data_IF_868478960906
#
_entry.id   IF_868478960906
#
_cell.length_a   1.000
_cell.length_b   1.000
_cell.length_c   1.000
_cell.angle_alpha   90.00
_cell.angle_beta   90.00
_cell.angle_gamma   90.00
#
_symmetry.space_group_name_H-M   'P 1'
#
loop_
_entity.id
_entity.type
_entity.pdbx_description
1 polymer ?
#
# COMPACT_ATOMS: atom_id res chain seq x y z
N UNK A 1 17.35 10.10 -10.72
CA UNK A 1 17.83 9.97 -9.10
C UNK A 1 16.55 10.46 -8.53
N UNK A 2 15.32 11.16 -9.04
CA UNK A 2 14.03 11.37 -8.30
C UNK A 2 13.21 10.39 -8.32
N UNK A 3 13.08 9.49 -9.40
CA UNK A 3 11.96 8.72 -9.65
C UNK A 3 12.28 7.20 -8.46
N UNK A 4 13.79 6.75 -8.26
CA UNK A 4 14.38 5.78 -8.05
C UNK A 4 13.92 5.84 -6.03
N UNK A 5 13.90 7.39 -5.55
CA UNK A 5 13.82 7.40 -4.12
C UNK A 5 12.26 7.65 -4.05
N UNK A 6 11.65 8.24 -4.93
CA UNK A 6 10.15 7.87 -4.59
C UNK A 6 9.64 6.53 -4.33
N UNK A 7 9.93 5.74 -5.70
CA UNK A 7 9.96 4.09 -5.25
C UNK A 7 9.97 3.78 -4.20
N UNK A 8 11.51 3.89 -3.80
CA UNK A 8 11.91 3.55 -2.28
C UNK A 8 11.25 3.93 -1.38
N UNK A 9 10.42 5.32 -0.90
CA UNK A 9 10.04 5.95 0.16
C UNK A 9 8.54 5.72 -0.06
N UNK A 10 7.82 5.21 -1.41
CA UNK A 10 6.31 4.76 -1.33
C UNK A 10 5.96 3.81 -1.73
N UNK A 11 7.03 3.15 -2.66
CA UNK A 11 6.48 1.47 -3.19
C UNK A 11 7.66 0.84 -2.79
N UNK A 12 8.30 0.69 -1.63
CA UNK A 12 8.77 -0.83 -1.31
C UNK A 12 8.64 -1.24 -0.02
N UNK A 13 7.68 -0.50 0.76
CA UNK A 13 7.08 -1.50 1.87
C UNK A 13 6.67 -2.97 1.74
N UNK A 14 7.46 -3.80 2.72
CA UNK A 14 7.31 -5.26 2.86
C UNK A 14 6.85 -5.36 4.13
N UNK A 15 5.82 -6.10 4.41
CA UNK A 15 5.47 -6.48 6.15
C UNK A 15 6.08 -8.18 6.49
N UNK A 16 6.80 -8.80 5.56
CA UNK A 16 7.45 -10.10 5.49
C UNK A 16 8.08 -10.27 6.98
N UNK A 17 9.12 -9.34 7.15
CA UNK A 17 9.71 -9.46 8.06
C UNK A 17 9.26 -9.83 9.42
N UNK A 18 8.63 -8.73 9.59
CA UNK A 18 7.58 -8.24 10.62
C UNK A 18 6.74 -9.29 11.15
N UNK A 19 5.99 -10.12 9.68
CA UNK A 19 5.53 -10.68 10.10
C UNK A 19 6.21 -12.09 10.55
N UNK A 20 7.51 -12.48 9.84
CA UNK A 20 8.42 -13.65 10.45
C UNK A 20 8.38 -13.03 11.83
N UNK A 21 8.82 -12.35 12.50
CA UNK A 21 9.30 -11.90 13.73
C UNK A 21 7.69 -12.57 14.66
N UNK A 22 6.67 -11.14 14.15
CA UNK A 22 5.47 -11.69 15.13
C UNK A 22 5.17 -14.02 15.25
N UNK A 23 5.33 -14.13 13.67
CA UNK A 23 4.95 -15.97 14.00
C UNK A 23 6.15 -16.48 15.31
N UNK A 24 7.50 -15.97 14.63
CA UNK A 24 8.55 -16.54 15.85
C UNK A 24 8.24 -16.18 16.90
N UNK A 25 7.62 -15.24 17.25
CA UNK A 25 7.52 -14.73 19.02
C UNK A 25 6.08 -15.64 19.19
N UNK A 26 4.99 -15.63 18.82
CA UNK A 26 4.14 -16.42 19.10
C UNK A 26 4.52 -17.59 19.29
N UNK A 27 5.34 -18.40 18.04
CA UNK A 27 5.59 -19.91 18.11
C UNK A 27 6.34 -20.54 19.31
N UNK A 28 7.56 -19.00 20.14
CA UNK A 28 7.96 -19.37 20.89
C UNK A 28 7.72 -19.28 22.24
N UNK A 29 6.72 -18.81 22.30
CA UNK A 29 5.54 -18.51 23.34
C UNK A 29 4.58 -19.26 23.60
N UNK A 30 3.79 -20.03 22.84
CA UNK A 30 2.56 -20.74 22.79
C UNK A 30 3.04 -22.39 22.08
N UNK A 31 3.87 -22.49 21.44
CA UNK A 31 4.02 -23.67 20.36
C UNK A 31 4.24 -23.66 18.81
N UNK A 32 4.47 -24.17 18.25
CA UNK A 32 4.64 -24.28 16.78
C UNK A 32 3.60 -23.91 16.00
N UNK A 33 2.07 -25.00 16.81
CA UNK A 33 1.06 -25.21 15.56
C UNK A 33 0.21 -24.13 16.40
N UNK A 34 0.10 -23.99 18.10
CA UNK A 34 -0.86 -22.40 18.38
C UNK A 34 -0.40 -21.32 18.16
N UNK A 35 1.04 -21.16 18.38
CA UNK A 35 1.53 -19.47 17.39
C UNK A 35 1.39 -19.76 15.89
N UNK A 36 0.88 -20.91 15.27
CA UNK A 36 0.51 -20.44 14.27
C UNK A 36 -0.95 -20.06 13.79
N UNK A 37 -1.75 -21.04 14.88
CA UNK A 37 -2.98 -20.62 14.58
C UNK A 37 -3.88 -19.35 15.21
N UNK A 38 -2.35 -18.45 16.24
CA UNK A 38 -2.72 -17.16 16.52
C UNK A 38 -1.98 -16.14 15.40
N UNK A 39 -1.36 -16.80 14.93
CA UNK A 39 -0.97 -15.64 13.77
C UNK A 39 -1.61 -15.34 12.70
N UNK A 40 -2.44 -17.08 12.23
CA UNK A 40 -3.52 -16.93 11.68
C UNK A 40 -4.87 -16.54 11.55
N UNK A 41 -4.88 -16.04 13.04
CA UNK A 41 -6.07 -15.03 13.26
C UNK A 41 -5.42 -13.36 13.45
N UNK A 42 -4.73 -13.16 13.55
CA UNK A 42 -3.66 -11.70 13.29
C UNK A 42 -3.66 -11.23 12.31
N UNK A 43 -3.30 -12.02 11.26
CA UNK A 43 -2.81 -11.73 10.15
C UNK A 43 -3.29 -12.72 8.84
N UNK A 44 -4.61 -12.51 9.02
CA UNK A 44 -5.65 -13.29 7.89
C UNK A 44 -5.29 -12.78 6.54
N UNK A 45 -5.43 -13.42 5.58
CA UNK A 45 -5.27 -13.06 4.15
C UNK A 45 -6.08 -12.48 3.58
N UNK A 46 -7.47 -12.86 3.48
CA UNK A 46 -8.24 -12.31 2.88
C UNK A 46 -9.40 -12.27 3.57
N UNK A 47 -9.94 -11.17 3.88
CA UNK A 47 -12.08 -10.91 4.20
C UNK A 47 -12.78 -10.42 3.35
N UNK A 48 -13.68 -11.40 2.73
CA UNK A 48 -14.34 -10.84 1.94
C UNK A 48 -15.37 -10.07 1.76
N UNK A 49 -15.66 -9.42 3.56
CA UNK A 49 -16.62 -8.42 3.87
C UNK A 49 -15.83 -7.62 3.92
N UNK A 50 -14.60 -6.98 3.62
CA UNK A 50 -13.70 -6.26 3.47
C UNK A 50 -14.34 -4.79 2.44
N UNK A 51 -14.80 -3.44 2.42
CA UNK A 51 -14.86 -2.78 1.52
C UNK A 51 -13.93 -2.48 0.12
N UNK A 52 -14.58 -2.75 -0.93
CA UNK A 52 -13.26 -3.07 -1.94
C UNK A 52 -13.74 -1.54 -3.28
N UNK A 53 -12.31 -0.83 -3.22
CA UNK A 53 -12.47 0.20 -4.47
C UNK A 53 -13.00 -0.23 -6.03
N UNK A 54 -12.33 -1.64 -6.33
CA UNK A 54 -12.95 -2.20 -7.60
C UNK A 54 -14.11 -3.36 -7.59
N UNK A 55 -15.23 -3.23 -8.06
CA UNK A 55 -16.44 -3.86 -7.61
C UNK A 55 -16.69 -4.60 -8.39
N UNK A 56 -16.35 -4.66 -10.08
CA UNK A 56 -16.26 -5.93 -10.93
C UNK A 56 -15.75 -6.99 -10.50
N UNK A 57 -16.18 -8.60 -11.00
CA UNK A 57 -15.92 -9.76 -10.47
C UNK A 57 -14.31 -9.65 -11.32
N UNK A 58 -13.50 -9.57 -10.83
CA UNK A 58 -12.13 -9.66 -11.49
C UNK A 58 -11.88 -11.07 -11.10
N UNK A 59 -10.73 -12.05 -12.48
CA UNK A 59 -10.00 -13.04 -12.01
C UNK A 59 -9.70 -13.76 -11.25
N UNK A 60 -9.48 -14.66 -10.71
CA UNK A 60 -9.56 -15.08 -9.62
C UNK A 60 -7.83 -15.74 -10.10
N UNK A 61 -7.47 -15.24 -10.96
CA UNK A 61 -5.95 -15.77 -11.06
C UNK A 61 -4.73 -15.47 -10.47
N UNK A 62 -4.66 -14.13 -9.55
CA UNK A 62 -4.01 -14.03 -8.70
C UNK A 62 -4.14 -14.41 -7.13
N UNK A 63 -4.56 -15.63 -7.65
CA UNK A 63 -4.72 -16.79 -6.16
C UNK A 63 -3.44 -17.43 -5.42
N UNK A 64 -2.98 -16.46 -4.82
CA UNK A 64 -1.72 -17.00 -4.09
C UNK A 64 -1.80 -18.28 -3.41
N UNK A 65 -1.82 -19.39 -3.78
CA UNK A 65 -2.32 -20.99 -3.44
C UNK A 65 -1.42 -21.11 -2.07
N UNK A 66 -2.44 -21.84 -0.99
CA UNK A 66 -2.22 -21.10 0.23
C UNK A 66 -2.24 -22.55 1.49
N UNK A 67 -1.93 -23.66 1.13
CA UNK A 67 -2.31 -25.05 1.47
C UNK A 67 -0.85 -25.61 2.02
N UNK A 68 -0.50 -25.23 2.88
CA UNK A 68 1.04 -26.30 3.96
C UNK A 68 2.04 -25.89 4.35
N UNK A 69 2.91 -24.92 3.40
CA UNK A 69 3.85 -24.56 3.49
C UNK A 69 4.39 -23.57 4.10
N UNK A 70 4.54 -23.86 5.82
CA UNK A 70 5.06 -23.19 6.78
C UNK A 70 5.85 -23.72 7.23
N UNK A 71 6.51 -25.16 6.82
CA UNK A 71 7.32 -25.38 7.22
C UNK A 71 8.95 -25.17 6.48
N UNK A 72 9.95 -25.37 7.54
CA UNK A 72 11.28 -24.55 6.60
C UNK A 72 11.54 -22.99 6.57
N UNK A 73 10.61 -22.31 6.96
CA UNK A 73 11.36 -21.02 7.09
C UNK A 73 12.33 -20.54 8.65
N UNK A 74 13.25 -20.60 8.76
CA UNK A 74 14.13 -19.94 9.77
C UNK A 74 13.78 -18.75 10.52
N UNK A 75 13.77 -18.95 12.00
CA UNK A 75 12.97 -18.10 12.92
C UNK A 75 14.31 -16.91 12.59
N UNK A 76 13.62 -15.72 12.51
CA UNK A 76 14.23 -14.45 12.59
C UNK A 76 14.77 -14.05 15.06
N UNK A 77 15.84 -13.58 14.40
CA UNK A 77 16.38 -13.09 16.07
C UNK A 77 16.05 -11.79 16.21
N UNK A 78 15.42 -11.81 17.34
CA UNK A 78 14.92 -10.56 17.99
C UNK A 78 16.22 -9.02 17.68
N UNK A 79 16.88 -9.34 17.80
CA UNK A 79 18.27 -8.55 16.94
C UNK A 79 18.22 -7.87 15.55
N UNK A 80 18.02 -8.48 14.49
CA UNK A 80 17.63 -8.26 13.39
C UNK A 80 16.39 -8.31 13.33
N UNK A 81 15.21 -8.56 13.55
CA UNK A 81 14.00 -8.07 13.56
C UNK A 81 13.98 -6.61 14.03
N UNK A 82 14.77 -6.09 15.01
CA UNK A 82 14.63 -4.54 15.44
C UNK A 82 15.40 -3.50 14.64
N UNK A 83 16.50 -4.80 13.90
CA UNK A 83 17.37 -3.66 13.10
C UNK A 83 16.32 -3.40 11.63
N UNK A 84 15.98 -4.41 11.16
CA UNK A 84 14.67 -4.33 10.00
C UNK A 84 13.71 -3.02 10.37
N UNK A 85 13.49 -3.45 11.43
CA UNK A 85 11.94 -2.49 11.56
C UNK A 85 12.77 -0.83 11.74
N UNK A 86 13.84 -0.52 12.59
CA UNK A 86 14.76 0.38 12.84
C UNK A 86 14.94 1.15 11.37
N UNK A 87 15.64 0.25 10.60
CA UNK A 87 16.20 0.88 9.09
C UNK A 87 14.44 0.89 8.23
N UNK A 88 13.99 0.09 8.16
CA UNK A 88 12.34 0.32 7.90
C UNK A 88 11.92 1.80 8.06
N UNK A 89 11.92 2.24 9.19
CA UNK A 89 11.33 3.28 9.93
C UNK A 89 12.16 4.66 9.10
N UNK A 90 13.73 4.27 9.37
CA UNK A 90 14.18 5.77 8.54
C UNK A 90 14.08 5.72 7.40
N UNK A 91 13.64 4.83 6.18
CA UNK A 91 13.24 4.41 4.77
C UNK A 91 12.13 5.29 4.69
N UNK A 92 11.07 4.92 5.34
CA UNK A 92 9.99 4.60 4.54
C UNK A 92 8.38 5.41 5.98
N UNK A 93 9.54 6.30 6.93
CA UNK A 93 8.88 6.77 8.15
C UNK A 93 8.39 6.13 9.12
N UNK A 94 7.77 6.41 10.21
CA UNK A 94 7.37 5.77 11.25
C UNK A 94 5.97 5.73 11.06
N UNK A 95 5.55 6.87 10.79
CA UNK A 95 3.77 6.12 10.40
C UNK A 95 3.78 5.23 9.70
N UNK A 96 4.48 4.51 9.01
CA UNK A 96 3.73 3.91 7.73
C UNK A 96 4.30 2.49 8.20
N UNK A 97 5.39 2.31 9.01
CA UNK A 97 5.54 1.27 9.06
C UNK A 97 4.97 0.62 10.90
N UNK A 98 4.80 1.67 11.34
CA UNK A 98 4.37 1.57 12.68
C UNK A 98 2.67 1.19 12.71
N UNK A 99 1.61 1.22 11.48
CA UNK A 99 0.71 1.12 10.97
C UNK A 99 0.07 2.15 11.47
N UNK A 100 0.26 3.31 12.06
CA UNK A 100 -0.36 4.82 11.78
C UNK A 100 -1.01 4.96 10.35
N UNK A 101 -2.44 5.25 10.45
CA UNK A 101 -3.25 6.06 9.25
C UNK A 101 -2.46 7.15 8.57
N UNK A 102 -1.71 6.49 8.32
CA UNK A 102 -1.05 7.45 6.47
C UNK A 102 -2.13 6.91 5.58
N UNK A 103 -2.25 7.82 4.99
CA UNK A 103 -3.52 7.63 3.81
C UNK A 103 -4.05 8.49 2.77
N UNK A 104 -4.69 8.03 1.65
CA UNK A 104 -4.70 9.33 0.82
C UNK A 104 -6.19 8.40 0.02
N UNK A 105 -7.28 9.50 -0.12
CA UNK A 105 -8.61 9.25 0.00
C UNK A 105 -8.49 9.77 -1.17
N UNK A 106 -9.60 9.35 -2.48
CA UNK A 106 -10.07 10.06 -3.39
C UNK A 106 -11.72 9.35 -3.89
N UNK A 107 -12.35 9.97 -3.99
CA UNK A 107 -14.06 9.42 -4.94
C UNK A 107 -13.98 9.89 -5.99
N UNK A 108 -14.49 9.50 -7.06
CA UNK A 108 -15.39 10.27 -8.47
C UNK A 108 -16.12 9.52 -8.29
N UNK A 109 -17.67 10.67 -8.98
CA UNK A 109 -18.63 10.52 -9.13
C UNK A 109 -19.15 10.86 -10.51
N UNK A 110 -20.17 10.30 -11.23
CA UNK A 110 -20.58 9.92 -12.36
C UNK A 110 -21.31 12.00 -12.20
N UNK A 111 -22.28 11.43 -13.47
CA UNK A 111 -22.91 12.79 -13.34
C UNK A 111 -24.55 12.32 -12.96
N UNK A 112 -24.80 11.07 -13.23
CA UNK A 112 -26.23 10.68 -12.48
C UNK A 112 -26.13 10.66 -10.95
N UNK A 113 -24.77 10.70 -9.99
CA UNK A 113 -25.02 10.80 -9.35
C UNK A 113 -24.51 12.19 -8.71
N UNK A 114 -24.56 13.33 -9.31
CA UNK A 114 -23.99 14.56 -9.14
C UNK A 114 -25.44 15.36 -9.76
N UNK A 115 -25.85 16.94 -8.52
CA UNK A 115 -26.67 17.68 -9.36
C UNK A 115 -26.54 18.65 -10.22
N UNK A 116 -25.21 18.79 -10.69
CA UNK A 116 -24.72 18.97 -11.64
C UNK A 116 -24.96 18.35 -13.41
N UNK A 117 -24.80 16.80 -13.10
CA UNK A 117 -24.99 16.54 -14.13
C UNK A 117 -23.52 16.04 -15.07
N UNK A 118 -22.83 16.60 -14.07
CA UNK A 118 -20.82 16.38 -14.44
C UNK A 118 -20.40 15.52 -13.42
N UNK A 119 -19.44 14.56 -14.24
CA UNK A 119 -18.33 13.98 -13.53
C UNK A 119 -17.48 14.61 -12.09
N UNK A 120 -17.10 13.90 -11.76
CA UNK A 120 -16.49 15.19 -10.47
C UNK A 120 -15.60 14.10 -9.45
N UNK A 121 -13.87 14.58 -9.92
CA UNK A 121 -12.92 13.62 -9.03
C UNK A 121 -12.32 14.71 -7.86
N UNK A 122 -12.71 14.11 -6.67
CA UNK A 122 -11.65 14.44 -5.97
C UNK A 122 -10.69 13.87 -5.36
N UNK A 123 -9.40 14.49 -4.58
CA UNK A 123 -8.45 13.68 -4.29
C UNK A 123 -8.01 14.45 -3.42
N UNK A 124 -7.61 13.68 -2.48
CA UNK A 124 -6.81 13.96 -1.12
C UNK A 124 -5.38 13.34 -1.00
N UNK A 125 -4.70 13.69 -1.17
CA UNK A 125 -2.76 12.85 -0.82
C UNK A 125 -2.53 13.44 0.33
N UNK A 126 -2.80 12.55 1.07
CA UNK A 126 -1.95 12.84 2.65
C UNK A 126 -1.08 12.15 2.36
N UNK A 127 0.01 13.03 2.75
CA UNK A 127 1.96 12.78 2.98
C UNK A 127 2.48 13.45 4.24
N UNK A 128 1.23 13.63 4.86
CA UNK A 128 2.14 14.76 6.38
C UNK A 128 2.19 16.41 5.90
N UNK A 129 1.92 17.29 6.61
CA UNK A 129 2.35 18.66 6.36
C UNK A 129 3.69 18.72 6.81
N UNK A 130 4.11 19.52 5.94
CA UNK A 130 5.53 20.56 5.66
C UNK A 130 5.71 21.59 5.25
N UNK A 131 6.21 22.61 5.49
CA UNK A 131 6.68 23.52 5.57
C UNK A 131 8.06 24.23 4.87
N UNK A 132 8.66 24.63 3.61
CA UNK A 132 7.62 24.35 2.83
C UNK A 132 6.44 23.32 2.19
N UNK A 133 5.31 23.29 1.78
CA UNK A 133 4.61 22.47 1.07
C UNK A 133 5.33 20.89 0.42
N UNK A 134 4.56 19.82 0.48
CA UNK A 134 5.18 18.89 0.01
C UNK A 134 5.33 19.12 -1.84
N UNK A 135 3.72 19.89 -2.08
CA UNK A 135 3.22 19.78 -3.00
C UNK A 135 3.96 20.93 -3.44
N UNK A 136 3.86 20.97 -5.22
CA UNK A 136 4.20 21.87 -5.96
C UNK A 136 2.70 22.29 -6.97
N UNK A 137 2.26 23.42 -7.24
CA UNK A 137 1.37 23.70 -8.14
C UNK A 137 1.57 24.48 -9.15
N UNK A 138 1.28 23.72 -10.58
CA UNK A 138 1.79 23.85 -11.71
C UNK A 138 1.22 23.76 -12.73
N UNK A 139 1.25 24.72 -13.87
CA UNK A 139 0.61 24.49 -14.91
C UNK A 139 1.79 24.39 -16.23
N UNK A 140 1.50 23.70 -17.05
CA UNK A 140 2.15 23.05 -18.32
C UNK A 140 1.27 22.99 -19.62
N UNK A 141 1.80 24.17 -20.30
CA UNK A 141 1.34 24.89 -21.59
C UNK A 141 2.59 24.65 -22.93
N UNK A 142 2.52 23.58 -23.71
CA UNK A 142 3.13 23.52 -25.00
C UNK A 142 4.07 22.20 -25.06
N UNK A 143 4.68 21.42 -26.45
CA UNK A 143 5.10 20.34 -26.42
C UNK A 143 4.31 19.44 -26.24
N UNK A 144 3.16 19.65 -26.48
CA UNK A 144 1.68 18.45 -26.65
C UNK A 144 1.43 18.42 -25.04
N UNK A 145 1.47 19.44 -23.98
CA UNK A 145 1.05 19.66 -22.53
C UNK A 145 0.24 20.84 -22.55
N UNK A 146 -1.21 20.22 -22.31
CA UNK A 146 -1.94 21.85 -21.53
C UNK A 146 -2.85 21.48 -20.60
N UNK A 147 -2.31 21.35 -19.75
CA UNK A 147 -2.26 21.22 -17.92
C UNK A 147 -2.49 21.99 -17.03
N UNK A 148 -2.87 21.68 -15.79
CA UNK A 148 -2.78 22.33 -14.44
C UNK A 148 -2.97 21.26 -13.21
N UNK A 149 -2.39 21.22 -12.03
CA UNK A 149 -2.57 20.47 -10.84
C UNK A 149 -1.28 20.76 -10.20
N UNK A 150 -1.08 20.03 -9.26
CA UNK A 150 -0.36 20.11 -8.25
C UNK A 150 0.71 18.41 -8.07
N UNK A 151 1.70 18.45 -8.11
CA UNK A 151 2.68 17.20 -7.72
C UNK A 151 3.76 17.44 -6.68
N UNK A 152 4.10 16.13 -5.98
CA UNK A 152 5.39 16.41 -5.09
C UNK A 152 6.46 16.98 -5.84
N UNK A 153 7.01 17.94 -4.91
CA UNK A 153 8.25 18.71 -5.45
C UNK A 153 9.22 17.90 -5.83
N UNK A 154 10.19 18.54 -7.23
CA UNK A 154 10.99 17.41 -7.91
C UNK A 154 10.20 16.82 -9.12
N UNK A 155 9.13 16.61 -9.16
CA UNK A 155 8.75 15.24 -9.84
C UNK A 155 8.76 16.26 -11.33
N UNK A 156 8.87 15.67 -12.66
CA UNK A 156 8.24 16.21 -14.12
C UNK A 156 6.88 15.74 -14.36
N UNK A 157 6.80 14.62 -13.28
CA UNK A 157 5.15 14.02 -13.51
C UNK A 157 4.00 14.94 -12.92
N UNK A 158 3.16 15.38 -13.41
CA UNK A 158 2.13 15.88 -12.18
C UNK A 158 0.75 14.82 -12.72
N UNK A 159 1.23 14.35 -11.14
CA UNK A 159 0.44 13.57 -10.21
C UNK A 159 -1.43 13.69 -9.81
N UNK A 160 -1.67 14.66 -10.07
CA UNK A 160 -3.03 15.14 -9.30
C UNK A 160 -3.01 16.29 -10.22
N UNK A 161 -4.35 16.83 -11.00
CA UNK A 161 -4.58 17.78 -12.04
C UNK A 161 -5.51 17.01 -13.44
N UNK A 162 -5.40 17.86 -14.06
CA UNK A 162 -6.69 17.74 -15.26
C UNK A 162 -5.80 18.55 -16.55
N UNK A 163 -5.88 17.94 -17.90
CA UNK A 163 -5.74 18.82 -19.19
C UNK A 163 -6.82 19.55 -19.91
N UNK A 164 -8.19 19.52 -18.98
CA UNK A 164 -9.16 20.46 -19.61
C UNK A 164 -10.17 19.31 -20.50
N UNK A 165 -9.50 17.79 -21.01
CA UNK A 165 -10.37 16.77 -21.60
C UNK A 165 -10.78 15.84 -20.26
N UNK A 166 -9.87 15.52 -19.94
CA UNK A 166 -9.67 14.13 -18.37
C UNK A 166 -9.41 15.33 -17.11
N UNK A 167 -9.62 14.38 -15.76
CA UNK A 167 -8.95 14.94 -14.39
C UNK A 167 -8.32 13.50 -14.21
N UNK A 168 -7.39 13.65 -13.40
CA UNK A 168 -6.78 12.43 -12.97
C UNK A 168 -5.99 12.36 -11.46
N UNK A 169 -6.37 11.53 -10.60
CA UNK A 169 -5.72 11.51 -9.56
C UNK A 169 -5.08 10.06 -8.90
N UNK A 170 -4.40 10.11 -7.81
CA UNK A 170 -4.01 8.65 -6.93
C UNK A 170 -4.13 8.46 -6.08
N UNK A 171 -4.07 7.16 -5.13
CA UNK A 171 -3.66 6.93 -3.87
C UNK A 171 -2.71 5.87 -3.69
N UNK A 172 -2.11 5.64 -2.90
CA UNK A 172 -1.09 4.55 -2.54
C UNK A 172 -2.52 3.15 -2.98
N UNK A 173 -1.50 2.26 -3.72
CA UNK A 173 -2.02 0.66 -4.07
C UNK A 173 -1.92 -0.43 -3.21
N UNK A 174 -2.81 -0.88 -3.07
CA UNK A 174 -2.54 -2.43 -2.01
C UNK A 174 -2.32 -3.48 -2.56
N UNK A 175 -1.64 -3.42 -4.29
CA UNK A 175 -0.99 -4.65 -4.86
C UNK A 175 0.25 -4.88 -4.19
N UNK A 176 0.54 -6.38 -4.51
CA UNK A 176 1.49 -6.90 -3.60
C UNK A 176 3.28 -6.66 -4.62
N UNK A 177 3.80 -5.71 -4.85
CA UNK A 177 4.98 -5.79 -5.90
C UNK A 177 6.29 -6.01 -5.26
N UNK A 178 6.65 -6.36 -3.89
CA UNK A 178 7.65 -6.32 -3.38
C UNK A 178 7.87 -7.80 -2.31
N UNK A 179 8.83 -8.75 -2.80
CA UNK A 179 9.10 -9.49 -1.39
C UNK A 179 10.71 -9.43 -1.07
N UNK A 180 10.66 -10.10 0.07
CA UNK A 180 11.51 -10.30 0.98
C UNK A 180 12.59 -11.42 0.89
N UNK A 181 13.71 -11.49 0.95
CA UNK A 181 13.82 -12.95 0.69
C UNK A 181 15.06 -13.49 1.82
N UNK A 182 14.88 -14.36 2.42
CA UNK A 182 15.80 -14.81 3.42
C UNK A 182 16.83 -15.65 3.02
N UNK A 183 17.91 -14.95 2.69
CA UNK A 183 19.44 -15.71 2.12
C UNK A 183 19.78 -16.37 3.09
N UNK A 184 20.55 -17.94 3.06
CA UNK A 184 21.16 -18.46 4.06
C UNK A 184 22.53 -17.48 3.93
N UNK A 185 23.34 -17.79 4.96
CA UNK A 185 24.88 -17.48 4.60
C UNK A 185 25.43 -18.84 4.79
N UNK A 186 27.41 -18.66 3.97
CA UNK A 186 27.93 -19.47 4.40
C UNK A 186 28.54 -19.47 5.91
N UNK A 187 28.36 -20.52 6.77
CA UNK A 187 29.25 -20.63 7.82
C UNK A 187 30.34 -20.25 8.31
N UNK A 188 31.54 -20.36 6.59
CA UNK A 188 32.91 -20.12 7.07
C UNK A 188 32.86 -18.78 6.53
N UNK A 189 31.55 -17.77 5.93
CA UNK A 189 32.01 -17.00 5.11
C UNK A 189 30.66 -16.05 5.15
N UNK A 190 30.15 -14.78 6.06
CA UNK A 190 28.73 -14.66 6.23
C UNK A 190 29.04 -13.31 4.96
N UNK A 191 30.18 -13.34 4.24
CA UNK A 191 29.85 -12.59 3.22
C UNK A 191 29.79 -13.42 1.69
N UNK A 192 29.12 -14.76 1.48
CA UNK A 192 28.84 -15.75 0.73
C UNK A 192 26.98 -16.21 1.01
N UNK A 193 26.33 -16.54 0.25
CA UNK A 193 25.37 -16.65 0.63
C UNK A 193 24.57 -18.35 -0.43
N UNK A 194 23.82 -19.19 0.01
CA UNK A 194 23.49 -20.37 -0.74
C UNK A 194 23.03 -19.80 -1.67
N UNK A 195 22.97 -20.20 -3.19
CA UNK A 195 21.93 -19.67 -4.22
C UNK A 195 22.56 -21.24 -5.63
N UNK A 196 21.52 -21.73 -5.61
CA UNK A 196 21.22 -22.62 -6.20
C UNK A 196 22.27 -23.70 -6.25
N UNK A 197 22.53 -24.65 -4.81
CA UNK A 197 23.41 -25.90 -4.77
C UNK A 197 24.83 -24.77 -3.87
N UNK A 198 25.10 -23.51 -4.43
CA UNK A 198 26.13 -23.52 -4.02
C UNK A 198 26.27 -22.05 -3.53
N UNK A 199 27.89 -21.60 -2.48
CA UNK A 199 27.94 -20.35 -1.78
C UNK A 199 28.30 -19.97 -2.94
N UNK A 200 27.84 -18.37 -3.17
CA UNK A 200 28.86 -17.48 -4.34
C UNK A 200 28.45 -16.07 -3.67
N UNK A 201 29.17 -15.32 -3.73
CA UNK A 201 29.65 -13.91 -2.80
C UNK A 201 28.45 -12.85 -3.16
N UNK A 202 27.99 -12.17 -2.27
CA UNK A 202 27.55 -10.78 -2.19
C UNK A 202 28.48 -9.92 -3.25
N UNK A 203 27.26 -8.97 -3.61
CA UNK A 203 28.41 -8.17 -4.96
C UNK A 203 28.41 -7.24 -3.98
N UNK A 204 29.48 -5.99 -3.35
CA UNK A 204 29.86 -5.31 -2.41
C UNK A 204 30.36 -3.83 -3.02
N UNK A 205 29.78 -3.33 -2.37
CA UNK A 205 29.85 -1.66 -2.38
C UNK A 205 30.05 -0.51 -1.28
N UNK A 206 31.57 0.27 -1.41
CA UNK A 206 31.67 1.08 -0.05
C UNK A 206 30.89 2.37 -0.77
N UNK A 207 29.82 2.78 -0.12
CA UNK A 207 29.37 4.29 -0.37
C UNK A 207 29.95 5.13 0.64
N UNK A 208 30.42 5.93 0.65
CA UNK A 208 31.40 7.33 1.45
C UNK A 208 30.04 8.23 1.74
N UNK A 209 29.79 9.21 2.58
CA UNK A 209 28.92 9.88 3.45
C UNK A 209 30.01 10.65 3.72
N UNK A 210 29.35 12.03 3.26
CA UNK A 210 30.09 13.09 3.59
C UNK A 210 29.32 13.67 4.72
N UNK A 211 30.21 13.91 5.76
CA UNK A 211 29.28 13.91 7.09
C UNK A 211 30.24 15.93 7.60
N UNK A 212 29.40 16.79 7.31
CA UNK A 212 29.69 18.23 7.82
C UNK A 212 30.25 18.02 9.16
N UNK A 213 32.03 18.71 9.20
CA UNK A 213 32.41 18.74 10.43
C UNK A 213 33.23 18.06 11.17
N UNK A 214 32.53 16.41 10.22
CA UNK A 214 33.31 14.98 10.77
C UNK A 214 34.04 14.33 9.30
N UNK A 215 34.94 13.35 10.09
CA UNK A 215 35.22 12.26 8.80
C UNK A 215 34.44 11.77 8.21
N UNK A 216 34.43 11.11 6.83
CA UNK A 216 33.53 10.59 6.09
C UNK A 216 33.10 9.14 6.55
N UNK A 217 31.88 8.79 6.56
CA UNK A 217 31.46 7.96 6.96
C UNK A 217 31.24 6.93 6.22
N UNK A 218 31.95 5.59 6.03
CA UNK A 218 31.93 4.47 5.11
C UNK A 218 30.73 3.68 5.36
N UNK A 219 29.94 3.68 4.39
CA UNK A 219 28.69 2.52 4.71
C UNK A 219 28.83 1.54 3.56
N UNK A 220 28.86 -0.26 3.89
CA UNK A 220 29.04 -1.15 2.87
C UNK A 220 27.61 -1.42 2.54
N UNK A 221 27.34 -1.62 1.17
CA UNK A 221 26.23 -1.95 1.02
C UNK A 221 26.74 -3.29 -0.15
N UNK A 222 25.90 -4.31 0.41
CA UNK A 222 25.45 -5.53 0.17
C UNK A 222 24.49 -5.80 -0.92
N UNK A 223 24.36 -6.14 -2.08
CA UNK A 223 23.81 -6.92 -3.11
C UNK A 223 23.23 -8.98 -3.59
N UNK A 224 22.49 -9.08 -3.54
CA UNK A 224 22.39 -10.43 -3.43
C UNK A 224 21.34 -10.29 -4.74
N UNK A 225 21.22 -11.87 -5.40
CA UNK A 225 20.70 -11.64 -6.37
C UNK A 225 19.21 -11.44 -6.77
N UNK A 226 18.93 -11.43 -5.12
CA UNK A 226 17.51 -11.27 -5.05
C UNK A 226 17.11 -9.47 -4.29
N UNK A 227 18.30 -8.50 -4.73
CA UNK A 227 17.96 -7.20 -4.14
C UNK A 227 19.18 -6.88 -3.16
N UNK A 228 18.77 -5.53 -2.58
CA UNK A 228 19.93 -4.93 -1.75
C UNK A 228 19.43 -6.23 -0.38
N UNK A 229 20.53 -5.79 0.62
CA UNK A 229 20.40 -6.84 1.84
C UNK A 229 20.13 -5.60 2.64
N UNK A 230 18.86 -5.57 3.17
CA UNK A 230 18.68 -5.02 4.40
C UNK A 230 19.22 -5.29 5.61
N UNK A 231 18.86 -6.54 5.99
CA UNK A 231 19.43 -6.66 7.43
C UNK A 231 19.76 -7.82 7.74
N UNK A 232 21.09 -8.21 8.72
CA UNK A 232 21.73 -9.55 8.93
C UNK A 232 21.39 -10.43 9.85
N UNK A 233 21.12 -11.42 9.79
CA UNK A 233 20.94 -12.18 11.34
C UNK A 233 22.13 -13.37 11.37
N UNK A 234 23.11 -12.84 11.90
CA UNK A 234 24.35 -13.49 12.39
C UNK A 234 24.16 -15.08 13.31
N UNK A 235 23.12 -14.68 14.18
CA UNK A 235 22.53 -16.00 15.26
C UNK A 235 22.05 -17.42 14.40
N UNK A 236 20.82 -16.67 13.34
CA UNK A 236 20.43 -17.20 12.63
C UNK A 236 21.58 -17.62 11.34
N UNK A 237 22.41 -17.64 11.09
CA UNK A 237 23.19 -17.45 9.64
C UNK A 237 22.50 -17.23 8.61
N UNK A 238 21.66 -16.03 8.54
CA UNK A 238 20.54 -15.82 7.36
C UNK A 238 20.97 -13.83 7.18
N UNK A 239 20.66 -13.82 6.27
CA UNK A 239 20.34 -12.17 5.74
C UNK A 239 19.80 -11.75 4.92
N UNK A 240 18.43 -10.75 5.28
CA UNK A 240 17.34 -10.43 4.09
C UNK A 240 17.32 -9.51 3.57
N UNK A 241 17.10 -9.72 2.13
CA UNK A 241 17.36 -8.84 0.90
C UNK A 241 15.72 -8.53 -0.09
N UNK A 242 15.60 -7.00 -0.35
CA UNK A 242 14.37 -7.16 -0.65
C UNK A 242 14.49 -6.75 -1.96
N UNK A 243 13.47 -7.69 -2.72
CA UNK A 243 13.19 -7.98 -4.00
C UNK A 243 12.07 -6.40 -4.34
N UNK A 244 12.50 -6.23 -5.33
CA UNK A 244 10.92 -5.11 -6.06
C UNK A 244 10.52 -4.96 -7.57
N UNK A 245 9.61 -5.14 -7.97
CA UNK A 245 8.73 -5.50 -9.10
C UNK A 245 9.53 -4.35 -10.11
N UNK A 246 9.57 -3.24 -9.64
CA UNK A 246 10.16 -2.03 -10.54
C UNK A 246 11.66 -1.86 -10.55
N UNK A 247 12.08 -2.52 -9.94
CA UNK A 247 13.19 -2.20 -10.46
C UNK A 247 14.28 -2.51 -12.01
N UNK A 248 14.94 -1.93 -12.18
CA UNK A 248 15.22 -2.00 -13.75
C UNK A 248 14.18 -1.07 -14.43
N UNK A 249 12.98 -0.50 -14.11
CA UNK A 249 11.96 0.34 -14.30
C UNK A 249 11.67 1.26 -14.54
N UNK A 250 12.41 2.09 -13.77
CA UNK A 250 12.01 3.10 -12.78
C UNK A 250 11.41 4.70 -13.52
N UNK A 251 12.51 4.19 -14.58
CA UNK A 251 12.25 5.66 -15.73
C UNK A 251 11.12 5.39 -16.71
N UNK A 252 10.78 4.61 -16.89
CA UNK A 252 9.74 3.76 -17.84
C UNK A 252 8.02 4.32 -16.87
N UNK A 253 8.17 3.86 -15.30
CA UNK A 253 7.51 4.52 -14.48
C UNK A 253 7.54 5.76 -14.51
N UNK A 254 8.10 6.91 -14.99
CA UNK A 254 8.33 8.13 -14.90
C UNK A 254 7.51 8.56 -15.85
N UNK A 255 7.84 7.93 -17.11
CA UNK A 255 6.93 8.04 -18.30
C UNK A 255 6.22 7.84 -18.43
N UNK A 256 5.36 6.94 -17.53
CA UNK A 256 4.16 6.82 -17.55
C UNK A 256 3.21 7.82 -16.91
N UNK A 257 3.91 8.07 -16.07
CA UNK A 257 3.33 9.34 -15.10
C UNK A 257 3.08 10.79 -15.73
N UNK A 258 4.56 10.98 -16.55
CA UNK A 258 4.45 11.94 -17.04
C UNK A 258 3.29 12.24 -18.56
N UNK A 259 3.44 10.91 -19.21
CA UNK A 259 3.05 11.30 -21.00
C UNK A 259 1.07 10.97 -20.19
N UNK A 260 0.86 9.95 -19.04
CA UNK A 260 -0.51 10.23 -18.84
C UNK A 260 -1.16 11.41 -18.88
N UNK A 261 -0.56 12.93 -18.55
CA UNK A 261 -1.31 13.88 -18.15
C UNK A 261 -1.73 14.49 -20.08
N UNK A 262 -1.23 13.89 -20.98
CA UNK A 262 -1.20 13.67 -22.36
C UNK A 262 -2.77 13.23 -22.74
N UNK A 263 -3.69 12.16 -22.24
CA UNK A 263 -4.24 11.35 -22.70
C UNK A 263 -5.70 12.31 -22.72
N UNK A 264 -6.08 11.95 -23.69
CA UNK A 264 -7.75 12.13 -23.81
C UNK A 264 -9.07 11.48 -23.52
N UNK A 265 -9.22 10.32 -23.54
CA UNK A 265 -9.55 9.13 -23.06
C UNK A 265 -9.26 8.08 -22.26
N UNK A 266 -9.91 7.18 -21.79
CA UNK A 266 -9.77 5.74 -20.99
C UNK A 266 -8.47 5.35 -21.96
N UNK A 267 -8.71 5.11 -23.07
CA UNK A 267 -7.95 4.04 -23.71
C UNK A 267 -6.39 4.50 -23.75
N UNK A 268 -6.23 5.92 -23.48
CA UNK A 268 -4.72 6.61 -23.83
C UNK A 268 -4.41 6.64 -22.44
N UNK A 269 -5.08 6.75 -21.61
CA UNK A 269 -4.59 6.68 -20.23
C UNK A 269 -4.28 5.47 -19.52
N UNK A 270 -4.61 4.65 -19.89
CA UNK A 270 -4.33 2.87 -19.89
C UNK A 270 -3.11 2.72 -20.18
N UNK A 271 -3.06 3.62 -21.88
CA UNK A 271 -1.74 2.88 -22.41
C UNK A 271 -0.21 3.37 -22.11
N UNK A 272 -0.78 5.10 -20.83
CA UNK A 272 0.81 4.60 -19.75
C UNK A 272 0.08 4.06 -18.58
N UNK A 273 -0.53 4.34 -17.78
CA UNK A 273 -0.75 3.24 -16.72
C UNK A 273 0.07 2.04 -17.18
N UNK A 274 -0.11 0.98 -18.06
CA UNK A 274 1.03 -0.22 -18.45
C UNK A 274 2.36 -0.15 -17.95
N UNK A 275 2.76 1.19 -17.84
CA UNK A 275 3.90 1.93 -18.00
C UNK A 275 4.73 1.53 -16.58
N UNK A 276 3.38 1.95 -15.18
CA UNK A 276 4.08 1.83 -14.35
C UNK A 276 3.61 1.00 -13.57
N UNK A 277 5.48 0.89 -13.17
CA UNK A 277 5.79 -0.43 -11.92
C UNK A 277 5.38 -0.76 -10.66
N UNK A 278 4.81 0.89 -9.93
CA UNK A 278 4.23 1.21 -8.79
C UNK A 278 3.53 0.81 -8.53
N UNK A 279 2.97 0.60 -7.18
CA UNK A 279 1.55 -0.15 -6.48
C UNK A 279 0.97 0.95 -6.20
N UNK A 280 0.31 1.76 -7.18
CA UNK A 280 -0.19 3.13 -7.24
C UNK A 280 -2.40 3.13 -7.82
N UNK A 281 -3.12 3.41 -7.00
CA UNK A 281 -3.84 3.24 -7.81
C UNK A 281 -4.66 4.77 -8.54
N UNK A 282 -4.79 4.69 -9.89
CA UNK A 282 -5.30 5.95 -10.11
C UNK A 282 -6.61 6.08 -10.54
N UNK A 283 -7.40 7.06 -10.88
CA UNK A 283 -8.58 7.60 -10.81
C UNK A 283 -8.56 8.22 -11.94
N UNK A 284 -10.02 8.25 -12.53
CA UNK A 284 -10.12 9.07 -13.76
C UNK A 284 -11.84 9.65 -14.14
N UNK A 285 -11.42 10.69 -14.67
CA UNK A 285 -13.15 11.37 -14.87
C UNK A 285 -12.95 11.81 -16.24
N UNK A 286 -13.49 12.17 -17.25
CA UNK A 286 -13.50 13.06 -18.38
C UNK A 286 -14.83 14.03 -18.63
N UNK A 287 -14.64 14.75 -19.32
CA UNK A 287 -15.95 15.59 -19.88
C UNK A 287 -17.09 15.31 -20.39
N UNK A 288 -16.99 13.84 -21.23
CA UNK A 288 -18.21 13.04 -21.59
C UNK A 288 -19.08 12.21 -20.09
N UNK A 289 -18.37 12.27 -19.19
CA UNK A 289 -19.52 11.93 -17.88
C UNK A 289 -18.80 10.38 -17.72
N UNK A 290 -17.74 9.97 -18.06
CA UNK A 290 -16.83 8.74 -17.77
C UNK A 290 -15.96 8.82 -16.70
N UNK A 291 -16.00 7.95 -15.98
CA UNK A 291 -15.27 7.78 -14.98
C UNK A 291 -14.65 6.13 -14.28
N UNK A 292 -13.32 5.99 -14.20
CA UNK A 292 -12.73 4.63 -13.86
C UNK A 292 -11.64 4.81 -13.05
N UNK A 293 -11.15 3.72 -12.53
CA UNK A 293 -10.38 3.39 -11.91
C UNK A 293 -9.31 2.58 -11.80
N UNK A 294 -8.11 2.45 -11.69
CA UNK A 294 -6.73 1.16 -12.40
C UNK A 294 -5.84 1.20 -10.87
N UNK A 295 -6.08 -0.45 -10.58
CA UNK A 295 -4.95 -0.42 -9.56
C UNK A 295 -3.94 -0.63 -10.36
N UNK A 296 -2.50 0.07 -10.30
CA UNK A 296 -1.19 -0.61 -10.82
C UNK A 296 0.03 -0.99 -10.36
N UNK A 297 0.62 -1.59 -10.90
CA UNK A 297 1.69 -2.52 -9.98
C UNK A 297 2.31 -3.57 -10.96
N UNK A 298 3.48 -3.46 -11.08
CA UNK A 298 4.41 -4.78 -11.97
C UNK A 298 4.27 -5.72 -11.29
N UNK A 299 3.35 -6.99 -11.33
CA UNK A 299 2.72 -7.96 -10.53
C UNK A 299 3.38 -9.38 -10.95
N UNK A 300 4.88 -9.51 -9.88
CA UNK A 300 5.38 -10.77 -9.96
C UNK A 300 4.80 -12.10 -10.14
N UNK A 301 5.26 -12.94 -10.68
CA UNK A 301 4.19 -14.51 -10.99
C UNK A 301 5.53 -15.06 -9.79
N UNK A 302 5.03 -15.16 -8.85
CA UNK A 302 5.39 -16.22 -7.30
C UNK A 302 5.48 -17.57 -7.88
N UNK A 303 6.38 -18.47 -7.11
CA UNK A 303 6.27 -19.94 -7.47
C UNK A 303 5.32 -20.26 -6.07
N UNK A 304 4.30 -21.71 -6.30
CA UNK A 304 3.23 -22.19 -5.86
C UNK A 304 3.66 -22.52 -4.20
N UNK A 305 5.02 -22.68 -3.76
CA UNK A 305 5.50 -22.78 -2.88
C UNK A 305 5.90 -21.25 -2.03
N UNK A 306 5.54 -20.15 -2.78
CA UNK A 306 5.99 -19.27 -1.94
C UNK A 306 4.92 -18.53 -1.33
N UNK A 307 5.07 -18.38 0.36
CA UNK A 307 3.77 -17.76 1.42
C UNK A 307 4.29 -16.40 1.23
N UNK A 308 2.98 -15.63 0.71
CA UNK A 308 2.81 -13.83 0.81
C UNK A 308 3.09 -13.31 1.60
N UNK A 309 2.69 -13.54 2.76
CA UNK A 309 2.98 -12.90 4.46
C UNK A 309 4.46 -13.36 4.62
N UNK A 310 5.53 -14.23 4.50
CA UNK A 310 6.36 -14.45 4.71
C UNK A 310 7.70 -14.17 3.62
N UNK A 311 9.07 -13.99 4.31
CA UNK A 311 9.88 -14.13 3.60
C UNK A 311 10.40 -15.53 2.68
N UNK A 312 10.55 -15.08 1.40
CA UNK A 312 10.91 -16.31 0.43
C UNK A 312 12.05 -17.09 0.76
N UNK A 313 12.46 -17.90 0.41
CA UNK A 313 13.89 -18.93 0.25
C UNK A 313 14.84 -18.03 -0.27
N UNK A 314 16.19 -17.72 -0.56
CA UNK A 314 17.12 -16.85 -1.26
C UNK A 314 17.69 -18.22 -1.31
N UNK A 315 17.96 -19.33 -1.72
CA UNK A 315 18.23 -20.63 -2.60
C UNK A 315 18.52 -21.01 -3.56
N UNK A 316 17.56 -20.02 -4.44
CA UNK A 316 17.08 -20.21 -6.23
C UNK A 316 15.11 -20.99 -6.21
N UNK A 317 14.91 -21.31 -5.20
CA UNK A 317 13.97 -22.60 -5.36
C UNK A 317 12.63 -21.68 -5.60
N UNK A 318 12.70 -20.34 -4.95
CA UNK A 318 11.37 -19.42 -4.71
C UNK A 318 11.68 -17.93 -5.81
N UNK A 319 12.71 -18.15 -6.64
CA UNK A 319 12.63 -16.94 -7.61
C UNK A 319 11.89 -16.62 -8.33
N UNK A 320 10.76 -15.69 -8.69
CA UNK A 320 9.82 -15.49 -9.42
C UNK A 320 9.77 -15.45 -10.80
N UNK A 321 8.78 -16.04 -11.78
CA UNK A 321 9.14 -16.43 -12.37
C UNK A 321 8.53 -16.00 -14.10
N UNK A 322 8.60 -14.52 -13.76
CA UNK A 322 8.73 -13.59 -14.51
C UNK A 322 7.28 -12.60 -13.68
N UNK A 323 6.78 -11.67 -14.76
CA UNK A 323 6.18 -10.84 -14.24
C UNK A 323 3.97 -10.94 -15.16
N UNK A 324 3.25 -10.78 -14.45
CA UNK A 324 1.78 -10.65 -14.75
C UNK A 324 1.78 -9.91 -16.44
N UNK A 325 1.24 -9.77 -17.66
CA UNK A 325 0.35 -8.57 -18.43
C UNK A 325 -0.42 -7.85 -17.70
N UNK A 326 -0.38 -6.70 -17.81
CA UNK A 326 -1.19 -5.37 -17.55
C UNK A 326 -2.45 -5.76 -17.63
N UNK A 327 -3.06 -6.90 -18.38
CA UNK A 327 -4.48 -7.07 -18.31
C UNK A 327 -4.51 -7.99 -16.88
N UNK A 328 -3.83 -8.38 -16.49
CA UNK A 328 -3.89 -8.88 -15.03
C UNK A 328 -4.69 -7.99 -13.70
N UNK A 329 -3.76 -6.18 -13.89
CA UNK A 329 -4.01 -5.49 -13.12
C UNK A 329 -5.31 -4.87 -13.31
N UNK A 330 -6.26 -5.20 -11.80
CA UNK A 330 -7.58 -4.68 -11.94
C UNK A 330 -7.55 -3.45 -12.25
N UNK A 331 -9.10 -3.17 -12.79
CA UNK A 331 -9.58 -1.71 -12.87
C UNK A 331 -11.01 -1.85 -13.58
N UNK A 332 -11.54 -0.79 -13.69
CA UNK A 332 -13.16 -0.37 -13.81
C UNK A 332 -13.21 0.69 -14.43
N UNK A 333 -14.33 0.88 -15.53
CA UNK A 333 -14.79 2.08 -16.39
C UNK A 333 -16.06 2.00 -16.14
N UNK A 334 -16.73 3.21 -15.99
CA UNK A 334 -18.32 3.24 -15.96
C UNK A 334 -18.87 2.36 -14.65
N UNK A 335 -18.56 1.97 -13.33
CA UNK A 335 -19.28 1.10 -12.81
C UNK A 335 -21.03 1.71 -12.88
N UNK A 336 -20.95 -0.16 -12.34
CA UNK A 336 -22.55 0.03 -12.44
C UNK A 336 -23.66 1.24 -11.14
N UNK A 337 -22.39 1.31 -10.11
CA UNK A 337 -22.63 2.14 -8.68
C UNK A 337 -22.60 3.89 -8.74
N UNK A 338 -22.21 3.97 -10.29
CA UNK A 338 -22.03 5.51 -10.42
C UNK A 338 -20.57 6.14 -10.02
N UNK A 339 -20.29 5.62 -9.18
CA UNK A 339 -19.15 6.27 -8.00
C UNK A 339 -17.81 5.31 -8.19
N UNK A 340 -16.73 5.27 -7.55
CA UNK A 340 -15.67 4.72 -7.30
C UNK A 340 -14.90 5.93 -5.99
N UNK A 341 -14.57 4.61 -5.03
CA UNK A 341 -13.74 5.51 -3.54
C UNK A 341 -12.91 4.29 -3.48
N UNK A 342 -11.79 5.39 -2.69
CA UNK A 342 -10.47 4.61 -2.13
C UNK A 342 -10.35 5.85 -1.04
N UNK A 343 -9.77 5.11 0.32
CA UNK A 343 -9.08 5.30 1.43
C UNK A 343 -7.73 4.56 1.48
N UNK A 344 -7.46 3.92 0.47
CA UNK A 344 -6.28 2.55 0.69
C UNK A 344 -6.85 1.73 0.85
N UNK A 345 -8.05 1.50 1.27
CA UNK A 345 -9.11 0.26 0.98
C UNK A 345 -8.74 -1.19 0.25
N UNK A 346 -9.17 -2.30 0.39
CA UNK A 346 -8.74 -2.97 -0.69
C UNK A 346 -9.46 -2.97 -2.04
N UNK A 347 -8.18 -3.10 -2.60
CA UNK A 347 -8.52 -2.62 -4.41
C UNK A 347 -9.28 -3.49 -5.38
N UNK A 348 -9.85 -4.90 -4.52
CA UNK A 348 -10.36 -5.96 -5.11
C UNK A 348 -10.69 -6.88 -4.54
N UNK A 349 -12.09 -7.57 -5.23
CA UNK A 349 -12.48 -8.82 -4.00
C UNK A 349 -10.92 -10.24 -4.27
N UNK A 350 -11.07 -10.69 -2.72
CA UNK A 350 -10.02 -11.71 -2.87
C UNK A 350 -8.15 -11.41 -3.21
N UNK A 351 -8.45 -10.24 -3.16
CA UNK A 351 -6.58 -9.43 -3.22
C UNK A 351 -6.48 -10.04 -1.98
N UNK A 352 -4.70 -10.62 -2.27
CA UNK A 352 -3.72 -10.98 -0.77
C UNK A 352 -2.96 -10.44 -0.72
N UNK A 353 -1.89 -9.63 -0.22
CA UNK A 353 -1.03 -8.98 -0.42
C UNK A 353 -0.02 -9.79 1.38
N UNK A 354 1.04 -9.01 1.36
CA UNK A 354 1.49 -9.09 2.91
C UNK A 354 0.77 -8.50 3.91
N UNK A 355 0.39 -7.50 3.42
CA UNK A 355 -0.15 -6.05 4.50
C UNK A 355 -1.73 -6.51 4.53
N UNK A 356 -2.09 -7.44 3.65
CA UNK A 356 -3.98 -7.17 3.92
C UNK A 356 -4.56 -7.56 4.51
N UNK A 357 -4.21 -6.70 5.87
CA UNK A 357 -5.09 -7.00 7.39
C UNK A 357 -6.47 -6.05 6.64
N UNK A 358 -6.94 -5.81 5.18
CA UNK A 358 -8.38 -5.26 5.33
C UNK A 358 -9.50 -6.28 6.10
N UNK A 359 -10.58 -5.41 6.89
CA UNK A 359 -11.44 -5.81 7.14
C UNK A 359 -13.29 -5.41 6.46
N UNK A 360 -14.22 -5.25 7.30
CA UNK A 360 -15.30 -4.94 6.86
C UNK A 360 -14.99 -3.59 7.93
N UNK A 361 -14.13 -3.46 9.08
CA UNK A 361 -13.77 -2.00 10.12
C UNK A 361 -12.59 -1.52 8.83
N UNK A 362 -12.87 -0.45 8.12
CA UNK A 362 -11.99 0.04 7.79
C UNK A 362 -13.20 1.41 7.29
N UNK A 363 -11.96 2.43 7.30
CA UNK A 363 -11.64 3.98 7.42
C UNK A 363 -12.67 3.89 6.16
N UNK A 364 -12.72 4.06 4.60
CA UNK A 364 -13.60 4.01 3.56
C UNK A 364 -14.55 3.85 3.62
N UNK A 365 -15.63 3.58 5.16
CA UNK A 365 -16.69 3.51 5.09
C UNK A 365 -17.55 4.97 5.77
N UNK A 366 -16.32 5.56 5.86
CA UNK A 366 -16.78 7.25 6.37
C UNK A 366 -16.84 7.55 5.18
N UNK A 367 -16.41 7.38 4.06
CA UNK A 367 -16.31 8.11 2.78
C UNK A 367 -17.63 7.15 1.81
N UNK A 368 -18.03 5.77 2.02
CA UNK A 368 -19.00 5.60 1.53
C UNK A 368 -20.29 5.72 1.93
N UNK A 369 -20.54 6.22 3.40
CA UNK A 369 -21.66 6.49 4.06
C UNK A 369 -22.01 7.44 3.61
N UNK A 370 -21.16 9.14 3.11
CA UNK A 370 -21.84 9.95 2.94
C UNK A 370 -22.26 10.15 0.93
N UNK A 371 -21.77 9.17 0.74
CA UNK A 371 -21.33 9.30 -0.63
C UNK A 371 -22.72 7.97 -1.46
N UNK A 372 -23.35 7.43 -0.44
CA UNK A 372 -24.65 6.70 -0.50
C UNK A 372 -26.15 7.42 0.22
N UNK A 373 -25.67 8.57 1.09
CA UNK A 373 -26.79 9.04 1.28
C UNK A 373 -28.03 9.59 1.04
N UNK A 374 -27.53 10.39 -0.31
CA UNK A 374 -28.38 10.48 -1.64
C UNK A 374 -28.34 9.97 -3.10
N UNK A 375 -29.42 9.88 -3.29
CA UNK A 375 -29.29 9.42 -5.13
C UNK A 375 -28.06 10.77 -5.55
N UNK A 376 -28.13 11.99 -5.62
CA UNK A 376 -27.52 12.75 -6.20
C UNK A 376 -26.27 13.71 -4.92
N UNK A 377 -25.84 14.56 -4.96
CA UNK A 377 -24.91 15.43 -4.07
C UNK A 377 -24.26 16.68 -4.97
N UNK A 378 -24.39 17.89 -4.61
CA UNK A 378 -23.81 18.80 -4.81
C UNK A 378 -22.44 18.89 -4.81
N UNK A 379 -21.64 19.74 -5.55
CA UNK A 379 -20.04 19.73 -5.72
C UNK A 379 -19.62 20.15 -4.30
N UNK A 380 -20.02 21.02 -3.67
CA UNK A 380 -20.66 21.38 -2.28
C UNK A 380 -20.02 20.07 -1.23
N UNK A 381 -21.17 19.41 -1.03
CA UNK A 381 -21.81 18.65 -0.27
C UNK A 381 -20.28 17.17 -0.45
N UNK A 382 -19.95 17.09 -2.45
CA UNK A 382 -19.10 15.84 -2.62
C UNK A 382 -17.80 16.54 -1.80
N UNK A 383 -17.24 18.12 -1.58
CA UNK A 383 -16.50 18.26 -1.08
C UNK A 383 -16.16 18.29 0.68
N UNK A 384 -17.12 18.53 0.77
CA UNK A 384 -17.22 18.85 2.44
C UNK A 384 -17.13 17.23 3.36
N UNK A 385 -17.49 16.15 2.09
CA UNK A 385 -17.43 14.61 2.65
C UNK A 385 -15.38 14.44 3.03
N UNK A 386 -14.54 15.59 2.80
CA UNK A 386 -13.22 15.16 3.26
C UNK A 386 -13.36 15.27 4.82
N UNK A 387 -13.90 16.48 4.90
CA UNK A 387 -13.54 17.35 6.36
C UNK A 387 -15.06 16.23 7.49
N UNK A 388 -15.80 15.77 6.86
CA UNK A 388 -16.89 15.59 7.01
C UNK A 388 -15.76 13.92 8.52
N UNK A 389 -15.31 13.20 7.37
CA UNK A 389 -14.17 11.91 7.82
C UNK A 389 -13.32 12.33 8.09
N UNK A 390 -12.40 13.58 8.36
CA UNK A 390 -11.57 13.60 9.23
C UNK A 390 -12.10 14.42 10.15
N UNK A 391 -12.72 14.44 10.74
CA UNK A 391 -13.34 14.80 11.61
C UNK A 391 -14.00 13.67 12.38
N UNK A 392 -14.13 12.27 12.07
CA UNK A 392 -14.76 11.13 12.05
C UNK A 392 -14.00 10.61 13.04
N UNK A 393 -14.12 9.79 14.55
CA UNK A 393 -13.46 8.41 14.99
C UNK A 393 -13.68 7.38 14.49
N UNK A 394 -12.41 6.88 13.70
CA UNK A 394 -12.22 5.74 13.11
C UNK A 394 -13.25 4.36 13.77
N UNK A 395 -12.66 4.33 14.86
CA UNK A 395 -13.24 3.06 15.62
C UNK A 395 -14.52 3.17 16.63
N UNK A 396 -15.37 4.49 16.86
CA UNK A 396 -16.25 4.98 17.31
C UNK A 396 -17.71 4.18 16.53
N UNK A 397 -17.64 3.79 15.10
CA UNK A 397 -19.11 3.25 14.60
C UNK A 397 -18.50 1.60 14.78
N UNK A 398 -17.77 1.17 15.37
CA UNK A 398 -17.55 -0.33 15.24
C UNK A 398 -17.50 -0.60 16.84
N UNK A 399 -17.10 0.39 17.51
CA UNK A 399 -17.25 -0.29 19.39
C UNK A 399 -17.84 0.22 19.73
N UNK A 400 -18.53 1.49 19.55
CA UNK A 400 -19.24 2.16 20.67
C UNK A 400 -20.68 2.10 20.42
N UNK A 401 -21.41 0.85 19.44
CA UNK A 401 -22.79 -0.36 19.66
C UNK A 401 -22.22 -1.01 20.85
N UNK A 402 -21.16 -1.80 20.83
CA UNK A 402 -20.99 -3.28 21.35
C UNK A 402 -20.71 -2.23 23.19
N UNK A 403 -20.15 -1.21 23.31
CA UNK A 403 -19.68 -0.43 24.73
C UNK A 403 -21.10 -0.33 25.56
N UNK A 404 -22.18 0.36 24.10
CA UNK A 404 -23.20 0.81 25.10
C UNK A 404 -23.95 -0.29 25.52
N UNK A 405 -23.93 -1.64 24.65
CA UNK A 405 -24.80 -2.65 24.71
C UNK A 405 -23.89 -3.19 25.76
N UNK A 406 -23.17 -3.63 26.42
CA UNK A 406 -21.80 -4.03 27.57
C UNK A 406 -22.65 -3.39 28.73
N UNK A 407 -22.88 -2.36 28.60
CA UNK A 407 -23.22 -1.29 29.68
C UNK A 407 -24.43 -1.82 30.27
N UNK A 408 -25.10 -2.16 29.52
CA UNK A 408 -26.42 -2.57 29.83
C UNK A 408 -26.24 -4.14 30.56
N UNK A 409 -25.22 -4.63 30.82
CA UNK A 409 -25.00 -5.75 32.00
C UNK A 409 -25.24 -5.48 33.39
N UNK A 410 -25.79 -6.28 34.15
CA UNK A 410 -25.99 -6.36 35.70
C UNK A 410 -24.58 -6.08 35.71
N UNK A 411 -23.38 -6.87 35.73
CA UNK A 411 -21.91 -7.10 36.14
C UNK A 411 -21.30 -5.55 35.81
N UNK A 412 -22.04 -4.73 34.87
CA UNK A 412 -21.60 -3.22 34.40
C UNK A 412 -21.40 -2.89 35.51
N UNK A 413 -20.01 -1.60 35.56
CA UNK A 413 -19.68 -0.62 36.30
C UNK A 413 -20.08 0.35 36.15
N UNK A 414 -20.46 1.03 37.58
CA UNK A 414 -21.70 2.34 37.73
C UNK A 414 -20.87 3.31 36.66
N UNK A 415 -19.38 3.61 36.56
CA UNK A 415 -18.77 4.40 35.65
C UNK A 415 -19.44 4.02 34.04
N UNK A 416 -19.10 2.81 33.66
CA UNK A 416 -20.03 2.38 32.03
C UNK A 416 -20.95 2.25 31.80
N UNK A 417 -22.18 2.69 33.19
CA UNK A 417 -23.62 2.72 33.08
C UNK A 417 -23.96 4.40 32.85
N UNK A 418 -22.79 5.39 33.50
CA UNK A 418 -23.20 6.64 33.27
C UNK A 418 -22.14 7.17 31.59
N UNK A 419 -21.49 6.27 31.31
CA UNK A 419 -21.25 6.60 30.02
C UNK A 419 -21.66 6.30 29.08
N UNK A 420 -22.36 5.27 28.69
CA UNK A 420 -22.72 4.96 27.70
C UNK A 420 -23.89 5.66 27.27
N UNK A 421 -24.81 6.14 27.77
CA UNK A 421 -25.93 7.10 27.42
C UNK A 421 -25.06 8.20 26.84
N UNK A 422 -23.72 8.64 27.05
CA UNK A 422 -23.24 9.95 26.70
C UNK A 422 -22.39 9.61 24.78
N UNK A 423 -21.63 8.69 25.47
CA UNK A 423 -21.56 7.47 23.84
C UNK A 423 -22.50 7.47 22.56
N UNK A 424 -23.52 6.93 23.33
CA UNK A 424 -24.82 6.90 22.34
C UNK A 424 -25.47 7.65 22.02
N UNK A 425 -25.22 9.49 22.60
CA UNK A 425 -25.95 10.79 22.03
C UNK A 425 -24.42 10.87 21.46
N UNK A 426 -23.78 10.44 21.07
CA UNK A 426 -22.18 11.12 20.52
C UNK A 426 -22.68 11.05 18.77
N UNK A 427 -22.61 11.94 17.91
CA UNK A 427 -22.29 11.72 16.29
C UNK A 427 -21.04 10.95 15.82
N UNK A 428 -20.05 9.77 16.51
CA UNK A 428 -18.79 10.08 16.63
C UNK A 428 -17.81 11.07 15.69
N UNK A 429 -18.34 11.72 15.46
CA UNK A 429 -17.18 13.27 14.96
C UNK A 429 -16.30 14.03 16.23
N UNK A 430 -14.94 14.46 16.05
CA UNK A 430 -14.14 15.05 16.76
C UNK A 430 -14.33 16.67 17.01
N UNK A 431 -15.07 17.58 16.52
CA UNK A 431 -14.87 18.96 16.05
C UNK A 431 -14.99 19.71 17.39
N UNK A 432 -14.06 20.29 17.19
CA UNK A 432 -13.39 21.36 17.63
C UNK A 432 -14.29 22.47 18.36
#
# INVERSE_FOLDING_TARGET
VWVGLILNRFFSASSEVTNLDLLTQLQKEKGQEEGLKVYQQLRWLDDPSAPTIIQSAQKTQLLAHQQQILKDISPISNKAAKTYLAQARIALGKSVVDGVPTASNAWVLKGDKTIEGQAVLYNGPQQGWYTPAITYAIGLHGAGYNLTGITPVGLPAILFGTNGKIAWGSTVGSLDTNDVYQLTLNPSNSKEYLYKGIYIPFGHKQVKIKVKNQADHVLDVYKSKQGFVSTWDENNHTAYAQKRSWEGVEIETLLGWANAAKASNWDEFLAQAKRVAASITWFYADTKDNIGVAALGRLPIRPENQHIQLPAKGDGSMEWQGFYDFSHNPKEYNPQKGYVTSWNNKAYAGLRSDSSNFSYVDRVNELIEPLESKAKLSQQEIWEINKTAAWSDLNARYFVPYMVKAAQSPKATPLAKKVAPLLASWDLKLRP
#
